data_IF_860760024678
#
_entry.id   IF_860760024678
#
_cell.length_a   1.000
_cell.length_b   1.000
_cell.length_c   1.000
_cell.angle_alpha   90.00
_cell.angle_beta   90.00
_cell.angle_gamma   90.00
#
_symmetry.space_group_name_H-M   'P 1'
#
loop_
_entity.id
_entity.type
_entity.pdbx_description
1 polymer ?
#
# COMPACT_ATOMS: atom_id res chain seq x y z
N UNK A 1 10.62 27.30 8.19
CA UNK A 1 10.63 26.16 9.40
C UNK A 1 10.47 24.73 8.72
N UNK A 2 11.63 23.97 8.58
CA UNK A 2 11.02 22.69 8.39
C UNK A 2 10.29 22.13 9.68
N UNK A 3 9.42 21.29 9.75
CA UNK A 3 8.06 20.97 11.12
C UNK A 3 9.12 19.24 11.13
N UNK A 4 9.46 19.07 12.43
CA UNK A 4 9.37 18.34 12.97
C UNK A 4 8.50 17.02 12.97
N UNK A 5 7.66 17.17 12.43
CA UNK A 5 6.44 16.71 12.42
C UNK A 5 6.60 14.63 11.91
N UNK A 6 6.45 13.82 12.62
CA UNK A 6 6.94 12.24 12.29
C UNK A 6 5.54 11.96 12.44
N UNK A 7 5.22 10.86 11.46
CA UNK A 7 4.31 10.51 11.39
C UNK A 7 4.17 9.02 11.40
N UNK A 8 4.08 8.24 11.92
CA UNK A 8 4.20 6.83 12.39
C UNK A 8 2.64 6.35 11.64
N UNK A 9 2.84 5.08 10.63
CA UNK A 9 2.15 4.23 10.05
C UNK A 9 2.37 2.78 9.83
N UNK A 10 1.24 2.29 10.01
CA UNK A 10 1.54 0.65 9.61
C UNK A 10 0.47 0.43 8.27
N UNK A 11 0.85 -0.60 7.15
CA UNK A 11 0.19 -0.56 6.01
C UNK A 11 -0.18 -1.85 5.61
N UNK A 12 -1.02 -1.72 4.57
CA UNK A 12 -1.49 -2.92 3.95
C UNK A 12 -1.17 -3.21 2.62
N UNK A 13 -1.28 -4.19 1.73
CA UNK A 13 -1.44 -4.21 0.27
C UNK A 13 -2.36 -5.13 0.33
N UNK A 14 -3.33 -5.27 -0.89
CA UNK A 14 -4.06 -6.13 -1.28
C UNK A 14 -4.24 -5.92 -2.81
N UNK A 15 -4.41 -7.39 -3.46
CA UNK A 15 -4.10 -7.89 -4.96
C UNK A 15 -5.68 -8.17 -5.03
N UNK A 16 -6.51 -7.67 -5.72
CA UNK A 16 -7.59 -7.56 -6.40
C UNK A 16 -8.03 -7.99 -7.72
N UNK A 17 -8.64 -8.85 -8.25
CA UNK A 17 -9.04 -9.09 -9.38
C UNK A 17 -10.75 -9.43 -9.53
N UNK A 18 -11.19 -8.64 -10.38
CA UNK A 18 -12.82 -8.84 -10.63
C UNK A 18 -13.70 -8.73 -9.32
N UNK A 19 -13.26 -7.76 -8.51
CA UNK A 19 -13.72 -7.38 -6.88
C UNK A 19 -13.15 -8.49 -6.00
N UNK A 20 -12.71 -9.31 -6.24
CA UNK A 20 -12.47 -10.17 -6.01
C UNK A 20 -10.75 -10.24 -4.84
N UNK A 21 -10.73 -10.55 -3.33
CA UNK A 21 -9.52 -10.16 -2.59
C UNK A 21 -8.86 -11.71 -2.96
N UNK A 22 -7.65 -11.47 -4.23
CA UNK A 22 -6.75 -12.29 -4.29
C UNK A 22 -5.47 -12.96 -2.97
N UNK A 23 -5.13 -11.68 -2.49
CA UNK A 23 -4.12 -11.98 -1.12
C UNK A 23 -4.12 -10.44 -0.51
N UNK A 24 -3.51 -10.70 0.52
CA UNK A 24 -3.48 -9.50 1.45
C UNK A 24 -1.69 -10.15 2.07
N UNK A 25 -0.92 -8.37 2.02
CA UNK A 25 0.07 -8.52 2.69
C UNK A 25 0.21 -7.16 3.86
N UNK A 26 0.89 -7.69 4.72
CA UNK A 26 1.32 -7.04 5.79
C UNK A 26 2.54 -5.92 4.89
N UNK A 27 2.41 -5.07 5.04
CA UNK A 27 3.59 -3.75 4.73
C UNK A 27 4.19 -3.08 5.91
N UNK A 28 5.39 -3.01 5.65
CA UNK A 28 6.17 -2.54 7.45
C UNK A 28 5.91 -1.20 7.93
N UNK A 29 5.45 -1.42 8.94
CA UNK A 29 5.25 0.00 10.00
C UNK A 29 6.91 0.97 9.54
N UNK A 30 6.57 1.88 9.62
CA UNK A 30 7.16 3.08 9.43
C UNK A 30 6.90 4.42 9.66
N UNK A 31 7.84 5.11 10.03
CA UNK A 31 7.85 6.80 10.14
C UNK A 31 7.87 8.10 8.68
N UNK A 32 7.87 8.77 8.69
CA UNK A 32 7.71 9.40 7.67
C UNK A 32 7.31 10.82 8.36
N UNK A 33 8.85 11.72 7.84
CA UNK A 33 8.86 13.05 8.42
C UNK A 33 8.29 13.97 7.46
N UNK A 34 7.61 14.92 7.66
CA UNK A 34 6.96 16.26 6.98
C UNK A 34 8.12 16.50 5.64
N UNK A 35 7.25 16.75 4.32
CA UNK A 35 7.85 16.61 3.19
C UNK A 35 8.38 15.09 3.05
N UNK A 36 8.42 13.82 3.23
CA UNK A 36 9.44 13.10 3.29
C UNK A 36 8.68 12.01 2.08
N UNK A 37 9.47 11.24 1.80
CA UNK A 37 8.52 10.13 0.38
C UNK A 37 8.55 9.17 1.56
N UNK A 38 7.03 7.79 0.94
CA UNK A 38 7.35 6.88 1.46
C UNK A 38 8.24 5.88 0.02
N UNK A 39 8.52 5.15 0.18
CA UNK A 39 9.09 4.21 -0.67
C UNK A 39 8.94 2.56 -0.15
N UNK A 40 8.20 1.75 -0.70
CA UNK A 40 8.46 0.30 -0.43
C UNK A 40 8.52 -0.53 -1.53
N UNK A 41 9.05 -1.48 -1.52
CA UNK A 41 9.16 -2.52 -2.41
C UNK A 41 9.16 -3.83 -1.88
N UNK A 42 8.09 -4.62 -2.56
CA UNK A 42 7.66 -5.91 -2.02
C UNK A 42 7.50 -7.02 -3.38
N UNK A 43 7.70 -7.98 -3.40
CA UNK A 43 7.52 -9.28 -4.42
C UNK A 43 6.10 -9.19 -4.50
N UNK A 44 5.24 -8.62 -6.03
CA UNK A 44 4.13 -9.23 -5.90
C UNK A 44 4.20 -10.91 -5.96
N UNK A 45 3.59 -11.43 -5.61
CA UNK A 45 2.90 -12.76 -6.03
C UNK A 45 3.79 -13.53 -7.31
N UNK A 46 4.36 -14.57 -7.22
CA UNK A 46 4.88 -14.87 -8.53
C UNK A 46 3.87 -16.07 -9.71
N UNK A 47 2.89 -16.37 -8.80
CA UNK A 47 1.66 -17.45 -9.35
C UNK A 47 0.36 -16.60 -9.65
N UNK A 48 0.45 -15.46 -10.13
CA UNK A 48 -0.95 -14.88 -10.96
C UNK A 48 -0.88 -15.52 -12.10
N UNK A 49 -2.28 -15.67 -12.77
CA UNK A 49 -2.67 -15.77 -13.58
C UNK A 49 -2.50 -14.48 -14.72
N UNK A 50 -2.90 -14.84 -15.85
CA UNK A 50 -2.59 -13.90 -17.17
C UNK A 50 -3.86 -12.97 -16.25
N UNK A 51 -3.76 -11.68 -16.49
CA UNK A 51 -5.28 -10.69 -16.33
C UNK A 51 -5.18 -9.23 -16.06
N UNK A 52 -6.60 -8.29 -15.30
CA UNK A 52 -6.18 -7.30 -15.16
C UNK A 52 -6.20 -7.00 -13.69
N UNK A 53 -5.50 -6.86 -12.33
CA UNK A 53 -5.51 -6.37 -11.51
C UNK A 53 -5.61 -5.23 -11.06
N UNK A 54 -5.98 -5.07 -9.59
CA UNK A 54 -5.74 -3.87 -8.70
C UNK A 54 -4.89 -4.10 -7.24
N UNK A 55 -3.75 -3.40 -7.26
CA UNK A 55 -3.23 -3.12 -6.16
C UNK A 55 -3.73 -2.21 -5.02
N UNK A 56 -4.63 -2.66 -4.32
CA UNK A 56 -4.60 -1.63 -3.21
C UNK A 56 -3.67 -1.53 -1.91
N UNK A 57 -2.69 -0.24 -1.76
CA UNK A 57 -2.27 0.18 -0.76
C UNK A 57 -3.30 1.06 0.64
N UNK A 58 -2.80 0.13 0.79
CA UNK A 58 -4.06 0.72 2.80
C UNK A 58 -2.88 1.59 3.75
N UNK A 59 -2.57 2.41 3.94
CA UNK A 59 -1.62 3.01 4.90
C UNK A 59 -2.78 3.85 6.07
N UNK A 60 -2.44 3.30 7.12
CA UNK A 60 -3.27 4.09 8.30
C UNK A 60 -2.17 4.33 9.57
N UNK A 61 -2.66 5.70 9.95
CA UNK A 61 -1.79 6.67 10.80
C UNK A 61 -2.99 7.27 11.82
N UNK A 62 -2.17 7.54 12.72
CA UNK A 62 -2.69 8.07 13.98
C UNK A 62 -2.91 9.96 13.73
N UNK A 63 -4.13 10.78 13.50
CA UNK A 63 -3.88 12.22 13.89
C UNK A 63 -3.23 12.69 14.74
N UNK A 64 -3.67 13.98 14.43
CA UNK A 64 -3.36 14.77 15.86
C UNK A 64 -4.20 15.02 16.57
N UNK A 65 -5.45 14.12 16.32
CA UNK A 65 -6.41 13.69 17.46
C UNK A 65 -6.66 12.40 18.19
N UNK A 66 -5.40 12.15 17.51
CA UNK A 66 -5.14 10.39 18.02
C UNK A 66 -6.00 9.81 17.16
N UNK A 67 -7.00 9.71 16.46
CA UNK A 67 -8.05 9.36 15.42
C UNK A 67 -6.78 8.45 14.39
N UNK A 68 -7.38 6.64 14.18
CA UNK A 68 -7.05 6.35 13.22
C UNK A 68 -7.64 6.80 11.59
N UNK A 69 -6.76 7.37 10.66
CA UNK A 69 -6.67 7.47 9.77
C UNK A 69 -6.16 6.82 8.11
N UNK A 70 -6.81 6.46 7.16
CA UNK A 70 -6.36 5.66 6.27
C UNK A 70 -6.36 6.40 4.74
N UNK A 71 -4.98 6.14 4.31
CA UNK A 71 -4.72 6.83 3.43
C UNK A 71 -4.60 5.38 2.27
N UNK A 72 -5.98 5.21 1.29
CA UNK A 72 -5.86 4.19 0.41
C UNK A 72 -5.21 4.84 -1.04
N UNK A 73 -4.69 4.07 -1.93
CA UNK A 73 -3.75 4.07 -3.10
C UNK A 73 -4.23 2.98 -3.79
N UNK A 74 -4.63 2.66 -5.00
CA UNK A 74 -4.94 1.74 -6.06
C UNK A 74 -4.36 2.24 -7.47
N UNK A 75 -3.68 1.23 -7.61
CA UNK A 75 -2.91 1.13 -8.81
C UNK A 75 -3.59 -0.36 -10.05
N UNK A 76 -3.93 0.47 -10.92
CA UNK A 76 -4.41 -1.36 -12.20
C UNK A 76 -2.80 -1.29 -12.43
N UNK A 77 -2.74 -2.72 -13.02
CA UNK A 77 -1.37 -3.45 -13.45
C UNK A 77 -1.90 -4.91 -14.40
N UNK A 78 -1.37 -5.21 -15.12
CA UNK A 78 -2.13 -6.34 -15.81
C UNK A 78 -0.86 -7.26 -15.87
N UNK A 79 -1.02 -8.66 -15.77
CA UNK A 79 -0.30 -9.57 -15.68
C UNK A 79 -0.34 -9.98 -16.98
N UNK A 80 0.96 -10.15 -17.61
CA UNK A 80 0.59 -11.04 -18.98
C UNK A 80 0.82 -12.46 -19.12
N UNK A 81 0.66 -12.97 -20.36
CA UNK A 81 1.13 -14.30 -20.31
C UNK A 81 2.58 -14.07 -20.98
N UNK A 82 3.93 -14.44 -20.00
CA UNK A 82 4.96 -14.49 -20.82
C UNK A 82 4.48 -15.77 -21.96
N UNK A 83 4.70 -15.25 -23.23
CA UNK A 83 5.34 -16.50 -24.28
C UNK A 83 6.55 -16.99 -24.12
#
# INVERSE_FOLDING_TARGET
AAGNSKVRYHGKAQIIKDKELIKEFSMNSNTIRANGIFKETGLIPENLEAGNYVLKVILTYKNEKGENKNLIKEISFNVGNSI
#
